data_IF_067694811074
#
_entry.id   IF_067694811074
#
_cell.length_a   1.000
_cell.length_b   1.000
_cell.length_c   1.000
_cell.angle_alpha   90.00
_cell.angle_beta   90.00
_cell.angle_gamma   90.00
#
_symmetry.space_group_name_H-M   'P 1'
#
loop_
_entity.id
_entity.type
_entity.pdbx_description
1 polymer ?
#
# COMPACT_ATOMS: atom_id res chain seq x y z
N UNK A 1 -3.67 9.19 -62.10
CA UNK A 1 -3.98 9.98 -61.39
C UNK A 1 -5.07 10.77 -62.36
N UNK A 2 -6.04 11.12 -62.74
CA UNK A 2 -6.93 11.85 -63.22
C UNK A 2 -7.22 13.59 -62.87
N UNK A 3 -7.04 13.99 -64.05
CA UNK A 3 -6.83 15.63 -64.08
C UNK A 3 -7.74 16.35 -62.95
N UNK A 4 -8.24 15.47 -62.80
CA UNK A 4 -10.14 16.24 -61.66
C UNK A 4 -9.92 16.50 -60.00
N UNK A 5 -8.47 15.49 -60.15
CA UNK A 5 -8.06 15.08 -58.80
C UNK A 5 -6.87 16.23 -58.02
N UNK A 6 -6.51 16.80 -59.30
CA UNK A 6 -5.17 17.49 -59.39
C UNK A 6 -5.64 19.25 -59.44
N UNK A 7 -6.73 19.46 -59.86
CA UNK A 7 -7.78 20.86 -59.93
C UNK A 7 -8.04 21.13 -58.59
N UNK A 8 -8.91 19.99 -58.38
CA UNK A 8 -9.50 19.74 -56.60
C UNK A 8 -8.42 20.25 -55.84
N UNK A 9 -7.02 19.70 -55.99
CA UNK A 9 -6.02 19.64 -54.93
C UNK A 9 -5.71 21.05 -54.60
N UNK A 10 -5.16 21.77 -55.98
CA UNK A 10 -5.08 23.10 -55.93
C UNK A 10 -5.81 24.36 -55.56
N UNK A 11 -7.14 23.78 -55.73
CA UNK A 11 -8.09 24.87 -55.40
C UNK A 11 -8.50 24.90 -54.05
N UNK A 12 -8.32 23.41 -52.93
CA UNK A 12 -8.35 23.14 -51.75
C UNK A 12 -7.17 23.72 -51.10
N UNK A 13 -5.98 24.20 -51.51
CA UNK A 13 -4.62 24.49 -51.03
C UNK A 13 -4.65 25.77 -51.07
N UNK A 14 -5.47 26.43 -51.75
CA UNK A 14 -5.55 28.18 -52.29
C UNK A 14 -6.65 28.80 -51.30
N UNK A 15 -8.13 27.77 -50.91
CA UNK A 15 -8.52 27.70 -49.60
C UNK A 15 -8.00 27.25 -48.64
N UNK A 16 -7.03 26.30 -48.14
CA UNK A 16 -6.47 26.69 -47.11
C UNK A 16 -5.28 27.26 -46.79
N UNK A 17 -4.70 27.82 -47.96
CA UNK A 17 -3.47 28.83 -47.44
C UNK A 17 -3.70 30.07 -46.37
N UNK A 18 -5.12 30.35 -46.40
CA UNK A 18 -6.06 31.75 -45.85
C UNK A 18 -5.78 30.72 -43.91
N UNK A 19 -6.01 29.69 -44.26
CA UNK A 19 -5.66 29.00 -42.70
C UNK A 19 -4.56 28.13 -42.01
N UNK A 20 -4.00 28.80 -41.41
CA UNK A 20 -2.88 28.57 -40.50
C UNK A 20 -3.15 28.37 -39.29
N UNK A 21 -3.04 26.53 -39.31
CA UNK A 21 -2.98 26.16 -37.79
C UNK A 21 -2.21 26.78 -36.61
N UNK A 22 -2.24 27.90 -36.14
CA UNK A 22 -1.15 28.23 -34.82
C UNK A 22 -1.37 26.93 -33.50
N UNK A 23 -2.52 26.58 -33.94
CA UNK A 23 -2.50 25.53 -32.06
C UNK A 23 -2.29 24.50 -32.90
N UNK A 24 -1.49 23.85 -33.43
CA UNK A 24 -1.29 22.55 -33.57
C UNK A 24 -0.50 21.85 -32.13
N UNK A 25 0.47 22.56 -32.11
CA UNK A 25 1.63 22.02 -30.87
C UNK A 25 0.73 22.14 -29.47
N UNK A 26 -0.27 22.98 -29.49
CA UNK A 26 -1.07 22.94 -28.36
C UNK A 26 -2.12 21.89 -28.27
N UNK A 27 -2.56 21.37 -29.77
CA UNK A 27 -3.62 20.07 -29.26
C UNK A 27 -2.77 19.39 -29.55
N UNK A 28 -1.68 18.87 -29.69
CA UNK A 28 -0.66 17.95 -29.70
C UNK A 28 -0.57 17.35 -28.44
N UNK A 29 0.20 18.71 -27.31
CA UNK A 29 0.39 18.44 -26.55
C UNK A 29 -0.98 18.22 -25.27
N UNK A 30 -2.23 18.49 -25.34
CA UNK A 30 -4.04 18.19 -25.15
C UNK A 30 -4.05 16.66 -25.22
N UNK A 31 -3.61 16.43 -26.99
CA UNK A 31 -4.20 14.37 -27.13
C UNK A 31 -3.47 13.64 -26.96
N UNK A 32 -1.22 14.07 -26.09
CA UNK A 32 -0.86 13.26 -25.82
C UNK A 32 0.26 13.99 -24.94
N UNK A 33 -0.09 13.67 -23.35
CA UNK A 33 1.01 14.03 -22.42
C UNK A 33 2.11 13.76 -22.70
N UNK A 34 3.16 14.41 -23.20
CA UNK A 34 4.80 14.25 -23.76
C UNK A 34 5.31 13.94 -22.62
N UNK A 35 5.32 13.99 -20.61
CA UNK A 35 6.23 14.32 -19.87
C UNK A 35 5.57 13.74 -18.58
N UNK A 36 6.27 12.61 -17.83
CA UNK A 36 6.20 12.02 -16.86
C UNK A 36 5.38 13.25 -16.14
N UNK A 37 6.15 14.63 -15.73
CA UNK A 37 5.93 15.68 -14.87
C UNK A 37 3.93 16.35 -15.58
N UNK A 38 3.64 16.18 -16.78
CA UNK A 38 2.34 16.89 -17.58
C UNK A 38 1.27 15.61 -16.78
N UNK A 39 1.96 14.26 -16.72
CA UNK A 39 0.90 13.43 -15.75
C UNK A 39 0.88 13.39 -14.82
N UNK A 40 1.63 14.10 -13.92
CA UNK A 40 1.21 14.23 -12.66
C UNK A 40 0.74 15.73 -12.08
N UNK A 41 1.10 16.21 -12.91
CA UNK A 41 -0.38 17.22 -13.19
C UNK A 41 -1.55 16.95 -13.59
N UNK A 42 -1.41 16.27 -14.30
CA UNK A 42 -3.31 15.40 -14.89
C UNK A 42 -3.34 15.01 -13.34
N UNK A 43 -2.82 14.16 -12.98
CA UNK A 43 -2.86 13.32 -11.46
C UNK A 43 -3.79 14.49 -10.46
N UNK A 44 -2.94 15.63 -10.78
CA UNK A 44 -3.98 16.35 -9.55
C UNK A 44 -5.01 17.09 -10.31
N UNK A 45 -5.43 16.90 -11.74
CA UNK A 45 -6.24 17.94 -12.20
C UNK A 45 -7.60 16.86 -11.84
N UNK A 46 -8.75 17.37 -11.56
CA UNK A 46 -9.95 16.49 -10.97
C UNK A 46 -10.52 15.66 -11.57
N UNK A 47 -10.30 15.89 -12.99
CA UNK A 47 -10.74 14.87 -14.02
C UNK A 47 -10.29 14.00 -14.01
N UNK A 48 -9.36 13.35 -13.43
CA UNK A 48 -8.76 12.14 -13.11
C UNK A 48 -9.96 11.46 -12.15
N UNK A 49 -10.92 10.34 -12.50
CA UNK A 49 -11.78 9.70 -11.22
C UNK A 49 -10.50 8.45 -11.15
N UNK A 50 -10.02 8.61 -10.50
CA UNK A 50 -8.53 7.65 -9.47
C UNK A 50 -10.14 6.58 -8.66
N UNK A 51 -10.02 5.42 -8.99
CA UNK A 51 -10.89 4.28 -8.49
C UNK A 51 -10.31 4.31 -7.15
N UNK A 52 -11.02 4.75 -6.07
CA UNK A 52 -10.85 5.40 -4.84
C UNK A 52 -9.87 4.01 -4.11
N UNK A 53 -10.80 2.94 -4.12
CA UNK A 53 -10.86 1.60 -3.43
C UNK A 53 -8.88 1.32 -3.93
N UNK A 54 -8.64 0.91 -5.20
CA UNK A 54 -7.45 0.76 -4.83
C UNK A 54 -6.29 1.39 -4.81
N UNK A 55 -6.45 2.98 -4.74
CA UNK A 55 -5.67 4.19 -4.23
C UNK A 55 -5.80 4.10 -3.04
N UNK A 56 -6.61 3.89 -2.08
CA UNK A 56 -6.29 3.83 -0.90
C UNK A 56 -6.21 2.67 -0.27
N UNK A 57 -6.10 1.40 -0.81
CA UNK A 57 -5.45 0.22 -0.51
C UNK A 57 -4.04 0.69 -0.85
N UNK A 58 -3.66 1.36 -1.72
CA UNK A 58 -1.83 1.56 -1.52
C UNK A 58 -1.33 2.27 -0.73
N UNK A 59 -2.27 3.42 -0.47
CA UNK A 59 -1.78 4.31 0.66
C UNK A 59 -1.59 3.98 1.78
N UNK A 60 -2.58 2.92 2.36
CA UNK A 60 -2.59 2.62 3.30
C UNK A 60 -1.21 1.24 3.51
N UNK A 61 -0.83 0.63 2.49
CA UNK A 61 0.36 -0.43 2.77
C UNK A 61 1.10 0.29 2.71
N UNK A 62 1.55 1.86 2.21
CA UNK A 62 2.62 2.54 2.21
C UNK A 62 2.75 3.06 3.72
N UNK A 63 1.72 3.37 3.99
CA UNK A 63 1.43 3.86 5.58
C UNK A 63 1.81 2.59 6.75
N UNK A 64 1.38 1.67 6.58
CA UNK A 64 2.23 0.40 6.84
C UNK A 64 3.51 0.29 6.80
N UNK A 65 4.27 0.13 5.50
CA UNK A 65 5.34 -0.47 5.31
C UNK A 65 6.19 0.95 6.06
N UNK A 66 6.04 2.49 6.34
CA UNK A 66 6.91 3.23 6.93
C UNK A 66 6.47 3.28 8.47
N UNK A 67 5.21 2.47 8.87
CA UNK A 67 5.27 2.57 10.50
C UNK A 67 5.81 1.39 10.76
N UNK A 68 5.67 0.18 10.25
CA UNK A 68 6.79 -0.90 10.86
C UNK A 68 7.81 -0.41 10.77
N UNK A 69 8.95 0.55 10.11
CA UNK A 69 10.23 0.95 10.04
C UNK A 69 10.07 1.96 11.25
N UNK A 70 9.27 2.02 12.18
CA UNK A 70 8.99 2.86 13.09
C UNK A 70 8.74 2.17 14.66
N UNK A 71 8.90 0.74 14.23
CA UNK A 71 8.36 -0.03 16.07
C UNK A 71 9.35 0.07 16.42
N UNK A 72 9.85 0.10 17.50
CA UNK A 72 11.19 -0.46 17.99
C UNK A 72 11.27 -1.63 18.28
N UNK A 73 12.16 -2.33 18.04
CA UNK A 73 12.17 -3.62 18.14
C UNK A 73 12.07 -4.48 19.70
N UNK A 74 10.95 -4.58 19.68
CA UNK A 74 10.24 -5.06 21.60
C UNK A 74 8.88 -4.75 21.28
N UNK A 75 8.08 -4.03 20.37
CA UNK A 75 6.27 -4.71 20.23
C UNK A 75 5.90 -5.80 19.60
N UNK A 76 6.96 -6.88 19.77
CA UNK A 76 6.76 -8.28 19.39
C UNK A 76 5.14 -8.31 20.57
N UNK A 77 4.12 -8.50 20.50
CA UNK A 77 3.38 -8.68 21.62
C UNK A 77 3.68 -9.87 22.55
N UNK A 78 3.89 -9.79 23.72
CA UNK A 78 4.77 -10.77 24.62
C UNK A 78 4.37 -12.03 24.16
N UNK A 79 5.52 -12.73 23.36
CA UNK A 79 5.91 -13.93 23.27
C UNK A 79 6.31 -14.54 24.79
N UNK A 80 5.50 -15.18 25.66
CA UNK A 80 5.81 -15.63 26.67
C UNK A 80 6.97 -15.98 26.37
N UNK A 81 8.40 -15.76 27.27
CA UNK A 81 9.77 -16.01 27.23
C UNK A 81 10.06 -17.84 26.61
N UNK A 82 10.74 -18.52 26.27
CA UNK A 82 10.65 -19.76 25.70
C UNK A 82 10.44 -20.70 26.98
N UNK A 83 9.51 -21.70 27.07
CA UNK A 83 9.01 -22.00 28.40
C UNK A 83 10.17 -22.65 29.08
N UNK A 84 10.99 -22.61 29.69
CA UNK A 84 11.64 -23.29 30.17
C UNK A 84 10.53 -24.79 30.76
N UNK A 85 10.99 -25.77 29.97
CA UNK A 85 10.00 -27.11 29.70
C UNK A 85 9.50 -27.23 31.02
N UNK A 86 8.08 -27.18 31.03
CA UNK A 86 7.51 -27.19 32.30
C UNK A 86 6.96 -28.54 32.41
N UNK A 87 7.75 -29.08 33.33
CA UNK A 87 7.19 -30.61 33.63
C UNK A 87 6.03 -30.74 34.67
N UNK A 88 4.98 -31.67 33.85
CA UNK A 88 4.24 -31.76 34.57
C UNK A 88 4.48 -33.44 35.65
N UNK A 89 3.74 -33.26 36.82
CA UNK A 89 4.15 -33.92 37.57
C UNK A 89 2.42 -34.21 38.10
N UNK A 90 2.56 -35.91 38.67
CA UNK A 90 1.38 -36.32 39.01
C UNK A 90 1.28 -36.67 40.53
N UNK A 91 0.11 -35.84 41.29
CA UNK A 91 0.61 -36.16 43.01
C UNK A 91 -1.19 -36.33 42.83
N UNK A 92 -1.48 -37.49 43.77
CA UNK A 92 -2.63 -37.79 44.72
C UNK A 92 -3.88 -37.93 43.36
N UNK A 93 -3.38 -38.71 42.34
CA UNK A 93 -3.99 -39.43 40.67
C UNK A 93 -4.41 -38.00 40.27
N UNK A 94 -3.64 -36.82 40.07
CA UNK A 94 -3.80 -35.43 39.21
C UNK A 94 -2.71 -35.01 38.67
N UNK A 95 -2.93 -34.65 37.86
CA UNK A 95 -1.73 -34.30 36.71
C UNK A 95 -1.61 -32.79 37.23
N UNK A 96 -0.34 -32.55 37.56
CA UNK A 96 -0.06 -31.08 38.29
C UNK A 96 1.21 -30.04 37.77
N UNK A 97 1.37 -28.87 37.15
CA UNK A 97 2.69 -28.30 36.95
C UNK A 97 3.35 -28.25 37.52
N UNK A 98 4.94 -28.72 37.64
CA UNK A 98 5.47 -28.92 38.98
C UNK A 98 5.85 -27.32 39.71
N UNK A 99 6.45 -26.23 38.75
CA UNK A 99 5.75 -25.15 39.23
C UNK A 99 5.09 -24.77 40.28
N UNK A 100 3.89 -25.15 39.76
CA UNK A 100 2.76 -24.66 40.54
C UNK A 100 2.23 -25.52 42.15
N UNK A 101 2.77 -26.62 42.17
CA UNK A 101 2.70 -27.62 43.36
C UNK A 101 3.78 -27.10 43.85
N UNK A 102 5.38 -26.83 43.89
CA UNK A 102 5.90 -26.27 44.19
C UNK A 102 5.68 -25.39 45.28
N UNK A 103 4.97 -23.97 44.46
CA UNK A 103 4.34 -22.85 45.06
C UNK A 103 3.85 -23.35 46.04
N UNK A 104 2.97 -24.19 45.50
CA UNK A 104 1.35 -24.47 46.56
C UNK A 104 1.40 -24.98 47.97
N UNK A 105 2.95 -26.09 48.17
CA UNK A 105 3.63 -26.35 49.33
C UNK A 105 4.16 -26.00 49.91
N UNK A 106 5.12 -24.68 49.28
CA UNK A 106 5.94 -23.69 50.15
C UNK A 106 4.78 -22.68 50.77
N UNK A 107 3.46 -22.56 50.43
CA UNK A 107 2.77 -21.61 50.95
C UNK A 107 2.08 -22.22 52.16
N UNK A 108 1.39 -23.99 51.77
CA UNK A 108 1.12 -24.33 53.22
C UNK A 108 1.83 -24.18 54.46
N UNK A 109 3.61 -24.73 53.82
CA UNK A 109 4.47 -24.96 54.83
C UNK A 109 4.84 -23.83 55.63
N UNK A 110 4.63 -22.49 55.04
CA UNK A 110 4.90 -21.26 55.62
C UNK A 110 3.52 -20.99 56.41
N UNK A 111 2.24 -21.27 55.68
CA UNK A 111 1.21 -21.18 56.63
C UNK A 111 0.93 -22.04 58.29
N UNK A 112 1.63 -23.10 58.13
CA UNK A 112 1.72 -24.55 59.34
C UNK A 112 3.16 -23.51 60.05
N UNK A 113 3.91 -22.50 60.18
CA UNK A 113 4.97 -22.15 60.53
C UNK A 113 4.91 -20.85 61.33
N UNK A 114 3.60 -20.54 61.17
CA UNK A 114 3.01 -19.44 62.06
C UNK A 114 2.39 -19.69 62.92
#
# INVERSE_FOLDING_TARGET
>A
MSRDNESAKIRLDEELSELHFTKQEEVRKQAFPATWSQRLRALWNKEIELPVVPGAAAALLLFVLLGVQRLPPGSEPEHPAPAAVRQLVEAGGNTYWEDELEKAVTYAENQNKS
#
